data_IF_633818116017
#
_entry.id   IF_633818116017
#
_cell.length_a   1.000
_cell.length_b   1.000
_cell.length_c   1.000
_cell.angle_alpha   90.00
_cell.angle_beta   90.00
_cell.angle_gamma   90.00
#
_symmetry.space_group_name_H-M   'P 1'
#
loop_
_entity.id
_entity.type
_entity.pdbx_description
1 polymer ?
#
# COMPACT_ATOMS: atom_id res chain seq x y z
N UNK A 1 58.83 17.13 -39.12
CA UNK A 1 57.02 17.61 -39.45
C UNK A 1 56.39 16.82 -39.13
N UNK A 2 56.83 15.57 -40.59
CA UNK A 2 55.61 14.34 -40.83
C UNK A 2 55.09 13.80 -39.79
N UNK A 3 56.19 13.19 -39.25
CA UNK A 3 55.76 12.50 -37.93
C UNK A 3 54.82 12.64 -36.35
N UNK A 4 54.58 14.20 -36.94
CA UNK A 4 53.72 14.67 -35.53
C UNK A 4 52.33 14.84 -36.05
N UNK A 5 52.64 15.26 -37.95
CA UNK A 5 51.03 14.91 -38.43
C UNK A 5 50.44 13.58 -38.42
N UNK A 6 51.25 12.38 -38.68
CA UNK A 6 50.83 11.15 -38.82
C UNK A 6 50.00 10.81 -37.02
N UNK A 7 51.33 11.02 -36.19
CA UNK A 7 50.55 11.18 -35.31
C UNK A 7 49.54 11.99 -34.10
N UNK A 8 49.14 12.75 -35.03
CA UNK A 8 47.85 13.45 -34.79
C UNK A 8 46.36 13.05 -35.27
N UNK A 9 46.81 12.47 -36.20
CA UNK A 9 45.89 11.58 -37.52
C UNK A 9 45.43 10.45 -36.61
N UNK A 10 46.15 9.67 -36.41
CA UNK A 10 46.11 8.52 -35.54
C UNK A 10 45.53 9.05 -33.86
N UNK A 11 45.98 9.56 -33.13
CA UNK A 11 44.98 10.50 -32.24
C UNK A 11 43.54 10.29 -32.28
N UNK A 12 42.94 11.16 -33.44
CA UNK A 12 42.25 11.94 -34.17
C UNK A 12 41.19 10.94 -34.16
N UNK A 13 41.52 9.47 -34.90
CA UNK A 13 40.94 8.60 -35.36
C UNK A 13 40.19 7.45 -34.06
N UNK A 14 41.24 7.83 -33.13
CA UNK A 14 41.09 6.60 -31.87
C UNK A 14 40.05 7.42 -31.38
N UNK A 15 40.31 8.68 -31.41
CA UNK A 15 38.98 9.46 -30.41
C UNK A 15 38.04 9.31 -30.89
N UNK A 16 37.75 9.70 -32.24
CA UNK A 16 36.62 9.45 -33.08
C UNK A 16 36.12 8.21 -33.01
N UNK A 17 36.43 6.81 -32.77
CA UNK A 17 36.14 5.31 -32.44
C UNK A 17 35.51 5.17 -31.72
N UNK A 18 36.23 5.87 -30.14
CA UNK A 18 35.96 6.00 -28.58
C UNK A 18 34.03 6.86 -28.86
N UNK A 19 34.02 7.65 -29.49
CA UNK A 19 32.73 8.54 -29.24
C UNK A 19 31.68 8.36 -29.89
N UNK A 20 32.07 7.30 -31.09
CA UNK A 20 31.31 6.29 -31.62
C UNK A 20 30.67 5.38 -31.03
N UNK A 21 31.70 4.42 -30.05
CA UNK A 21 31.83 3.37 -29.37
C UNK A 21 30.43 3.37 -28.13
N UNK A 22 31.05 4.71 -27.52
CA UNK A 22 29.85 5.63 -26.66
C UNK A 22 28.50 6.00 -26.94
N UNK A 23 28.62 6.23 -28.31
CA UNK A 23 26.86 6.80 -28.63
C UNK A 23 26.32 5.53 -29.00
N UNK A 24 26.78 4.25 -29.69
CA UNK A 24 26.48 3.27 -29.73
C UNK A 24 25.99 2.44 -28.50
N UNK A 25 26.84 2.51 -26.71
CA UNK A 25 26.37 1.76 -25.97
C UNK A 25 25.36 2.67 -25.38
N UNK A 26 25.27 4.21 -25.23
CA UNK A 26 24.08 5.27 -24.92
C UNK A 26 22.63 4.88 -25.74
N UNK A 27 22.91 4.31 -27.03
CA UNK A 27 21.93 3.71 -27.40
C UNK A 27 21.11 2.66 -27.23
N UNK A 28 22.37 1.44 -27.05
CA UNK A 28 22.07 0.35 -26.50
C UNK A 28 21.32 0.38 -25.40
N UNK A 29 21.66 1.40 -24.62
CA UNK A 29 21.26 1.66 -23.27
C UNK A 29 19.77 2.22 -23.50
N UNK A 30 19.48 2.97 -24.37
CA UNK A 30 18.15 3.43 -24.14
C UNK A 30 17.16 2.62 -24.40
N UNK A 31 17.57 1.57 -25.79
CA UNK A 31 16.87 0.74 -25.99
C UNK A 31 16.52 -0.47 -24.96
N UNK A 32 17.65 -0.82 -24.33
CA UNK A 32 16.98 -1.68 -22.89
C UNK A 32 16.06 -1.04 -22.01
N UNK A 33 15.99 -0.12 -21.97
CA UNK A 33 15.63 1.23 -20.99
C UNK A 33 14.25 0.81 -21.64
N UNK A 34 13.56 1.16 -22.65
CA UNK A 34 12.42 0.77 -23.41
C UNK A 34 11.93 -0.27 -23.23
N UNK A 35 12.68 -1.49 -23.40
CA UNK A 35 12.13 -2.85 -22.98
C UNK A 35 12.03 -3.02 -21.50
N UNK A 36 12.00 -2.24 -20.72
CA UNK A 36 11.86 -2.37 -19.32
C UNK A 36 10.73 -2.20 -19.02
N UNK A 37 9.87 -1.08 -20.05
CA UNK A 37 8.78 -0.93 -19.67
C UNK A 37 7.65 -1.71 -19.87
N UNK A 38 7.67 -2.88 -19.74
CA UNK A 38 6.45 -3.90 -19.80
C UNK A 38 5.70 -3.55 -18.89
N UNK A 39 4.36 -3.40 -18.66
CA UNK A 39 3.45 -3.64 -18.12
C UNK A 39 2.87 -3.64 -16.79
N UNK A 40 2.75 -2.64 -15.95
CA UNK A 40 1.78 -2.79 -14.78
C UNK A 40 0.86 -3.55 -14.48
N UNK A 41 0.69 -4.59 -14.93
CA UNK A 41 -1.07 -5.16 -14.92
C UNK A 41 -1.58 -5.03 -13.17
N UNK A 42 -2.14 -4.11 -12.66
CA UNK A 42 -3.00 -4.68 -11.87
C UNK A 42 -4.41 -5.37 -12.51
N UNK A 43 -4.77 -5.99 -11.15
CA UNK A 43 -5.32 -7.44 -11.68
C UNK A 43 -6.59 -7.61 -11.12
N UNK A 44 -7.57 -6.91 -10.81
CA UNK A 44 -8.61 -7.42 -9.68
C UNK A 44 -9.29 -8.35 -9.99
N UNK A 45 -9.68 -8.95 -8.75
CA UNK A 45 -10.40 -10.41 -9.10
C UNK A 45 -11.53 -10.68 -8.30
N UNK A 46 -12.51 -11.40 -8.89
CA UNK A 46 -13.41 -11.60 -7.82
C UNK A 46 -12.99 -13.19 -6.78
N UNK A 47 -12.89 -13.34 -5.69
CA UNK A 47 -12.47 -14.36 -5.19
C UNK A 47 -13.34 -15.17 -3.92
N UNK A 48 -12.71 -16.27 -3.62
CA UNK A 48 -14.25 -17.03 -1.81
C UNK A 48 -13.00 -16.56 -1.19
N UNK A 49 -14.13 -16.37 -0.14
CA UNK A 49 -13.53 -16.32 1.45
C UNK A 49 -12.56 -17.41 1.39
N UNK A 50 -12.55 -18.77 1.07
CA UNK A 50 -11.64 -19.45 1.34
C UNK A 50 -10.05 -19.29 0.64
N UNK A 51 -10.24 -18.34 -0.40
CA UNK A 51 -9.01 -18.20 -1.14
C UNK A 51 -8.55 -17.02 -0.50
N UNK A 52 -9.11 -16.37 0.68
CA UNK A 52 -8.10 -15.39 1.51
C UNK A 52 -6.91 -15.83 2.44
N UNK A 53 -5.91 -15.10 2.58
CA UNK A 53 -4.93 -15.52 3.50
C UNK A 53 -5.49 -15.95 5.01
N UNK A 54 -4.98 -16.97 5.83
CA UNK A 54 -5.82 -17.68 6.99
C UNK A 54 -5.78 -17.05 7.94
N UNK A 55 -4.72 -15.94 8.20
CA UNK A 55 -4.54 -15.32 9.10
C UNK A 55 -5.98 -13.75 8.83
N UNK A 56 -6.58 -13.37 7.97
CA UNK A 56 -7.78 -12.83 7.41
C UNK A 56 -8.60 -13.44 7.44
N UNK A 57 -8.86 -14.82 7.29
CA UNK A 57 -9.96 -15.46 7.45
C UNK A 57 -10.26 -16.00 9.16
N UNK A 58 -9.21 -15.65 9.74
CA UNK A 58 -9.39 -15.84 11.24
C UNK A 58 -9.79 -14.63 11.61
N UNK A 59 -8.80 -13.28 10.79
CA UNK A 59 -9.80 -12.14 11.74
C UNK A 59 -10.96 -11.95 11.33
N UNK A 60 -11.74 -12.14 10.62
CA UNK A 60 -12.95 -12.08 10.27
C UNK A 60 -14.12 -12.97 10.91
N UNK A 61 -13.86 -14.12 11.24
CA UNK A 61 -14.21 -15.16 12.16
C UNK A 61 -14.41 -14.54 13.42
N UNK A 62 -12.77 -14.23 14.23
CA UNK A 62 -12.89 -14.01 15.46
C UNK A 62 -13.53 -12.15 15.48
N UNK A 63 -14.23 -11.10 15.02
CA UNK A 63 -14.23 -9.92 15.01
C UNK A 63 -15.85 -9.97 13.93
N UNK A 64 -16.11 -10.20 13.28
CA UNK A 64 -17.36 -10.04 12.38
C UNK A 64 -17.90 -11.79 11.85
N UNK A 65 -18.03 -12.61 12.93
CA UNK A 65 -18.42 -13.47 13.14
C UNK A 65 -20.11 -13.73 12.43
N UNK A 66 -21.19 -12.61 12.84
CA UNK A 66 -22.17 -12.29 12.23
C UNK A 66 -22.08 -11.59 10.92
N UNK A 67 -21.48 -11.40 10.37
CA UNK A 67 -21.40 -10.33 8.59
C UNK A 67 -21.95 -11.25 7.84
N UNK A 68 -22.37 -11.08 7.10
CA UNK A 68 -22.51 -12.03 5.60
C UNK A 68 -21.66 -11.27 4.68
N UNK A 69 -20.68 -11.77 4.35
CA UNK A 69 -20.13 -11.49 3.22
C UNK A 69 -20.77 -10.64 1.53
N UNK A 70 -20.86 -10.07 1.10
CA UNK A 70 -21.11 -9.48 0.09
C UNK A 70 -20.44 -10.31 -1.46
N UNK A 71 -18.94 -9.34 -1.06
CA UNK A 71 -18.02 -9.90 -2.07
C UNK A 71 -16.75 -9.77 -1.53
N UNK A 72 -15.19 -10.45 -2.07
CA UNK A 72 -14.30 -10.85 -1.53
C UNK A 72 -13.33 -10.36 -3.00
N UNK A 73 -12.96 -9.08 -3.28
CA UNK A 73 -11.89 -8.62 -4.14
C UNK A 73 -10.86 -9.30 -3.71
N UNK A 74 -9.62 -9.64 -4.74
CA UNK A 74 -7.93 -9.92 -4.45
C UNK A 74 -7.48 -8.73 -5.23
N UNK A 75 -6.60 -7.61 -5.31
CA UNK A 75 -6.24 -6.97 -5.83
C UNK A 75 -4.52 -6.85 -6.30
N UNK A 76 -4.38 -7.50 -7.32
CA UNK A 76 -2.74 -7.76 -7.86
C UNK A 76 -2.17 -6.79 -8.45
N UNK A 77 -1.43 -5.75 -7.86
CA UNK A 77 -0.50 -5.04 -8.08
C UNK A 77 1.17 -5.62 -8.67
N UNK A 78 1.93 -5.24 -9.29
CA UNK A 78 3.33 -5.64 -9.67
C UNK A 78 4.23 -6.37 -8.36
N UNK A 79 4.11 -5.43 -6.93
CA UNK A 79 4.65 -5.58 -5.97
C UNK A 79 3.98 -5.88 -4.54
N UNK A 80 2.59 -5.66 -4.83
CA UNK A 80 1.96 -6.02 -3.54
C UNK A 80 0.57 -6.90 -4.12
N UNK A 81 -0.38 -7.41 -3.38
CA UNK A 81 -1.47 -8.31 -3.08
C UNK A 81 -2.21 -7.59 -2.38
N UNK A 82 -3.72 -6.78 -1.96
CA UNK A 82 -4.10 -6.58 -1.63
C UNK A 82 -5.77 -7.22 -1.72
N UNK A 83 -6.10 -7.39 -0.31
CA UNK A 83 -7.47 -8.25 -0.26
C UNK A 83 -8.91 -7.01 -0.01
N UNK A 84 -9.69 -6.91 -0.48
CA UNK A 84 -10.78 -6.31 0.22
C UNK A 84 -11.96 -7.23 0.29
N UNK A 85 -12.56 -7.51 1.84
CA UNK A 85 -14.26 -7.92 2.05
C UNK A 85 -14.77 -6.59 2.45
N UNK A 86 -16.03 -6.94 1.68
CA UNK A 86 -17.25 -6.07 1.83
C UNK A 86 -18.37 -7.08 2.47
N UNK A 87 -19.06 -6.71 3.46
CA UNK A 87 -20.11 -7.24 3.55
C UNK A 87 -21.31 -6.35 3.27
N UNK A 88 -22.57 -6.67 3.72
CA UNK A 88 -23.86 -6.78 3.28
C UNK A 88 -24.53 -5.68 4.02
N UNK A 89 -23.94 -5.28 4.98
CA UNK A 89 -24.47 -4.02 5.73
C UNK A 89 -23.43 -2.56 5.57
N UNK A 90 -22.76 -3.15 4.43
CA UNK A 90 -21.44 -1.97 3.95
C UNK A 90 -20.42 -1.99 4.25
N UNK A 91 -19.93 -2.56 5.83
CA UNK A 91 -19.06 -2.16 5.95
C UNK A 91 -17.69 -3.24 5.31
N UNK A 92 -16.37 -2.97 5.52
CA UNK A 92 -15.75 -3.27 4.43
C UNK A 92 -14.04 -3.98 5.29
N UNK A 93 -13.66 -4.37 4.85
CA UNK A 93 -12.07 -4.38 5.97
C UNK A 93 -10.97 -4.98 4.55
N UNK A 94 -9.38 -3.93 4.48
CA UNK A 94 -8.78 -4.04 4.09
C UNK A 94 -7.75 -5.18 4.48
N UNK A 95 -7.31 -5.94 3.83
CA UNK A 95 -6.04 -6.70 4.36
C UNK A 95 -4.67 -6.82 2.98
N UNK A 96 -3.55 -6.48 3.83
CA UNK A 96 -2.30 -7.15 2.94
C UNK A 96 -2.17 -7.92 2.41
N UNK A 97 -0.74 -8.43 1.69
CA UNK A 97 -0.57 -9.66 0.61
C UNK A 97 -0.80 -10.78 1.85
N UNK A 98 -0.20 -10.65 3.41
CA UNK A 98 -0.25 -11.75 4.47
C UNK A 98 -1.33 -11.71 5.15
N UNK A 99 -2.15 -10.64 4.86
CA UNK A 99 -3.69 -11.49 5.63
C UNK A 99 -3.76 -10.56 6.68
N UNK A 100 -2.80 -9.54 6.94
CA UNK A 100 -3.25 -7.98 8.15
C UNK A 100 -4.24 -7.47 7.77
N UNK A 101 -4.75 -7.43 8.78
CA UNK A 101 -5.81 -5.63 8.11
C UNK A 101 -4.92 -4.24 8.33
N UNK A 102 -5.46 -3.96 7.07
CA UNK A 102 -5.04 -2.46 7.16
C UNK A 102 -6.04 -1.22 7.26
N UNK A 103 -7.03 -1.38 7.08
CA UNK A 103 -8.63 -1.15 7.06
C UNK A 103 -9.43 -1.62 7.61
N UNK A 104 -10.10 -0.92 8.55
CA UNK A 104 -11.45 -1.52 8.75
C UNK A 104 -12.23 -0.08 8.83
N UNK A 105 -12.98 -0.60 7.84
CA UNK A 105 -14.51 0.46 7.83
C UNK A 105 -15.79 0.18 8.19
N UNK A 106 -16.47 0.72 9.19
CA UNK A 106 -18.17 0.13 9.29
C UNK A 106 -18.95 1.19 8.55
N UNK A 107 -18.49 2.02 7.48
CA UNK A 107 -19.37 2.86 6.44
C UNK A 107 -20.21 3.58 7.27
N UNK A 108 -19.80 3.87 8.33
CA UNK A 108 -20.24 4.90 9.78
C UNK A 108 -21.24 3.94 10.54
N UNK A 109 -21.14 3.06 10.27
CA UNK A 109 -21.54 2.00 11.61
C UNK A 109 -20.45 1.52 12.46
N UNK A 110 -21.09 1.43 14.06
CA UNK A 110 -19.80 0.87 14.71
C UNK A 110 -19.06 -0.24 13.99
N UNK A 111 -18.06 -0.59 14.29
CA UNK A 111 -17.05 -1.38 14.20
C UNK A 111 -16.65 -2.32 15.44
N UNK A 112 -16.16 -3.77 15.43
CA UNK A 112 -15.81 -4.36 16.35
C UNK A 112 -14.39 -3.98 16.50
N UNK A 113 -14.23 -3.73 18.32
CA UNK A 113 -12.98 -2.86 18.86
C UNK A 113 -11.91 -3.48 19.10
N UNK A 114 -12.51 -4.98 19.60
CA UNK A 114 -11.34 -5.92 20.35
C UNK A 114 -10.34 -6.11 19.60
N UNK A 115 -9.55 -5.70 18.82
CA UNK A 115 -8.36 -5.87 17.66
C UNK A 115 -7.45 -4.46 18.06
N UNK A 116 -8.34 -3.43 18.24
CA UNK A 116 -7.94 -2.31 18.58
C UNK A 116 -6.61 -1.77 19.87
N UNK A 117 -5.56 -1.54 19.62
CA UNK A 117 -4.75 -1.15 20.67
C UNK A 117 -5.62 -0.60 22.09
N UNK A 118 -5.36 -0.76 22.92
CA UNK A 118 -6.09 -0.31 24.43
C UNK A 118 -6.13 1.09 25.24
N UNK A 119 -4.76 1.57 24.45
CA UNK A 119 -4.62 3.01 24.51
C UNK A 119 -5.53 3.48 23.62
N UNK A 120 -5.47 3.44 22.89
CA UNK A 120 -6.60 4.36 22.01
C UNK A 120 -8.47 4.53 21.79
N UNK A 121 -7.86 2.93 22.41
CA UNK A 121 -9.48 2.81 22.90
C UNK A 121 -9.65 3.62 24.40
N UNK A 122 -8.86 3.66 25.18
CA UNK A 122 -8.79 4.22 26.24
C UNK A 122 -8.93 5.54 26.02
N UNK A 123 -8.28 6.22 24.98
CA UNK A 123 -8.18 7.77 25.01
C UNK A 123 -9.63 8.19 24.39
N UNK A 124 -9.92 7.55 23.45
CA UNK A 124 -11.47 7.55 22.79
C UNK A 124 -12.52 7.87 23.93
N UNK A 125 -12.64 6.57 24.61
CA UNK A 125 -13.64 6.60 25.67
C UNK A 125 -13.36 7.92 26.49
N UNK A 126 -12.15 8.09 27.18
CA UNK A 126 -12.12 9.74 28.18
C UNK A 126 -12.13 10.74 27.72
N UNK A 127 -11.69 11.37 26.10
CA UNK A 127 -11.51 12.27 25.42
C UNK A 127 -12.87 12.82 24.68
N UNK A 128 -13.38 11.65 24.36
CA UNK A 128 -14.43 11.77 23.22
C UNK A 128 -15.70 11.23 23.53
N UNK A 129 -16.32 11.31 24.76
CA UNK A 129 -17.67 10.76 25.81
C UNK A 129 -18.56 10.59 24.68
N UNK A 130 -19.75 9.77 24.78
CA UNK A 130 -20.59 9.79 23.75
C UNK A 130 -20.31 9.41 22.12
N UNK A 131 -19.40 9.29 21.74
CA UNK A 131 -18.96 8.61 20.17
C UNK A 131 -18.71 7.34 20.36
N UNK A 132 -18.43 6.23 19.10
CA UNK A 132 -17.94 5.07 18.73
C UNK A 132 -17.22 5.23 17.43
N UNK A 133 -16.53 3.94 17.80
CA UNK A 133 -15.06 4.12 16.66
C UNK A 133 -16.22 3.85 15.36
N UNK A 134 -15.78 4.06 14.09
CA UNK A 134 -16.46 3.70 12.73
C UNK A 134 -15.76 3.40 11.92
N UNK A 135 -14.12 3.76 11.84
CA UNK A 135 -13.08 3.31 11.22
C UNK A 135 -11.78 3.31 11.89
N UNK A 136 -10.91 2.54 11.62
CA UNK A 136 -9.53 2.62 12.06
C UNK A 136 -8.62 2.05 10.67
N UNK A 137 -7.57 3.00 10.48
CA UNK A 137 -6.71 2.53 9.23
C UNK A 137 -5.17 2.48 9.72
N UNK A 138 -4.60 1.80 9.17
CA UNK A 138 -3.11 1.69 9.62
C UNK A 138 -2.78 2.80 8.41
N UNK A 139 -1.71 3.98 8.73
CA UNK A 139 -1.35 4.79 7.96
C UNK A 139 0.25 4.67 7.96
N UNK A 140 0.52 5.57 6.68
CA UNK A 140 2.31 5.17 6.65
C UNK A 140 3.01 5.39 8.05
N UNK A 141 4.33 4.60 7.99
CA UNK A 141 5.23 5.00 9.19
C UNK A 141 4.43 5.01 10.26
N UNK A 142 3.44 3.65 10.73
CA UNK A 142 3.09 3.11 11.26
C UNK A 142 2.22 3.86 12.36
N UNK A 143 1.91 5.02 11.71
CA UNK A 143 0.33 5.28 12.11
C UNK A 143 -0.83 4.53 11.58
N UNK A 144 -1.39 5.19 13.07
CA UNK A 144 -3.22 4.75 13.14
C UNK A 144 -3.59 6.22 12.77
N UNK A 145 -4.97 6.30 11.99
CA UNK A 145 -6.29 7.00 12.06
C UNK A 145 -7.35 6.26 12.54
N UNK A 146 -7.79 6.92 13.41
CA UNK A 146 -9.41 6.29 13.83
C UNK A 146 -10.80 7.55 13.41
N UNK A 147 -11.46 7.26 12.66
CA UNK A 147 -12.71 7.72 13.12
C UNK A 147 -13.58 7.30 14.04
N UNK A 148 -14.26 8.33 14.36
CA UNK A 148 -15.29 8.34 14.97
C UNK A 148 -16.26 8.83 14.62
N UNK A 149 -17.68 9.01 15.25
CA UNK A 149 -19.52 8.52 14.56
C UNK A 149 -19.42 10.45 15.05
N UNK A 150 -19.19 11.18 15.28
CA UNK A 150 -19.24 12.45 14.94
C UNK A 150 -18.33 13.08 13.65
N UNK A 151 -17.73 12.10 13.00
CA UNK A 151 -16.39 13.13 12.04
C UNK A 151 -15.35 12.79 12.25
N UNK A 152 -15.33 12.77 13.66
CA UNK A 152 -13.86 13.69 13.91
C UNK A 152 -12.68 12.51 13.52
N UNK A 153 -11.42 12.62 12.86
CA UNK A 153 -10.31 11.76 12.83
C UNK A 153 -9.38 11.84 13.91
N UNK A 154 -8.67 10.98 14.19
CA UNK A 154 -7.85 11.16 15.26
C UNK A 154 -6.51 10.41 14.78
N UNK A 155 -5.56 11.13 14.83
CA UNK A 155 -4.27 9.93 14.70
C UNK A 155 -3.49 9.93 15.56
N UNK A 156 -3.01 8.68 15.69
CA UNK A 156 -1.99 8.11 16.71
C UNK A 156 -0.51 7.29 16.07
N UNK A 157 0.39 7.23 17.19
CA UNK A 157 1.70 6.74 16.92
C UNK A 157 1.05 4.96 16.72
N UNK A 158 2.60 4.54 16.71
CA UNK A 158 2.62 3.09 16.95
C UNK A 158 2.11 2.27 18.22
N UNK A 159 2.24 3.15 18.89
CA UNK A 159 2.09 2.93 20.03
C UNK A 159 0.66 2.90 20.75
N UNK A 160 -0.24 3.73 20.57
CA UNK A 160 -1.32 4.47 20.55
C UNK A 160 -1.23 5.57 21.14
N UNK A 161 -0.34 6.01 21.20
CA UNK A 161 -0.54 7.62 21.98
C UNK A 161 -1.13 8.37 20.63
N UNK A 162 -1.73 9.32 21.50
CA UNK A 162 -2.52 10.63 20.37
C UNK A 162 -1.65 11.46 19.84
N UNK A 163 -2.00 12.01 18.92
CA UNK A 163 -1.29 13.01 18.21
C UNK A 163 -1.95 14.02 17.88
N UNK A 164 -2.45 13.86 16.77
CA UNK A 164 -3.44 15.22 16.64
C UNK A 164 -4.77 14.73 15.99
N UNK A 165 -5.71 15.76 15.73
CA UNK A 165 -6.31 15.51 15.09
C UNK A 165 -6.51 15.94 13.60
N UNK A 166 -6.68 15.01 12.90
CA UNK A 166 -6.86 15.27 11.38
C UNK A 166 -7.89 16.20 10.71
N UNK A 167 -7.70 17.13 9.76
CA UNK A 167 -8.68 17.79 9.65
C UNK A 167 -8.42 17.77 8.18
#
# INVERSE_FOLDING_TARGET
MLTFFYKNEELSIVILKYIDMKNVAIKILSVVFLLIGMSANAQESIITKKELPQSAQKFISDNFSKGIIDYVKMDKEVFSTDYKVKFTDGSEIEFDSKGVWMEVDGNKNTIPTGFIQKNILTYVKDKFPNTHIVKIEKGRFEKQQVKLSNGLELEFNSKGDFKRIDD
#
